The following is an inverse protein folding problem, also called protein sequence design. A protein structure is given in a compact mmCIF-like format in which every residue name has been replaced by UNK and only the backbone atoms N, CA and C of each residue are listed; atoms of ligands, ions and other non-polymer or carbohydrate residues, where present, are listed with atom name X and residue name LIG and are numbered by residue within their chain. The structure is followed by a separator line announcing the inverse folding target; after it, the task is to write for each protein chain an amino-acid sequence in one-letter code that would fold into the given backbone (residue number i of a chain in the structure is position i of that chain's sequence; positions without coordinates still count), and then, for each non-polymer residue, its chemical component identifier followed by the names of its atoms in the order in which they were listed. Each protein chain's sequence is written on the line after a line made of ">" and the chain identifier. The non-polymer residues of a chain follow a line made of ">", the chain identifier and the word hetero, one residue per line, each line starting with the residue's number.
data_IF_157751260645
#
_entry.id   IF_157751260645
#
_cell.length_a   1.000
_cell.length_b   1.000
_cell.length_c   1.000
_cell.angle_alpha   90.00
_cell.angle_beta   90.00
_cell.angle_gamma   90.00
#
_symmetry.space_group_name_H-M   'P 1'
#
loop_
_entity.id
_entity.type
_entity.pdbx_description
1 polymer ?
#
# COMPACT_ATOMS: atom_id res chain seq x y z
N UNK A 1 -44.10 28.82 -119.49
CA UNK A 1 -43.65 29.33 -118.32
C UNK A 1 -43.63 30.41 -117.95
N UNK A 2 -43.66 31.17 -116.37
CA UNK A 2 -43.55 31.85 -115.81
C UNK A 2 -43.01 31.69 -114.39
N UNK A 3 -41.40 32.14 -114.42
CA UNK A 3 -40.77 32.19 -113.47
C UNK A 3 -41.20 33.27 -112.25
N UNK A 4 -41.47 33.02 -111.00
CA UNK A 4 -41.35 33.88 -109.94
C UNK A 4 -40.31 34.75 -109.87
N UNK A 5 -40.56 35.97 -109.24
CA UNK A 5 -39.27 36.85 -108.85
C UNK A 5 -39.07 36.62 -107.11
N UNK A 6 -37.71 35.51 -106.99
CA UNK A 6 -37.30 35.31 -105.73
C UNK A 6 -37.38 36.94 -104.98
N UNK A 7 -38.18 36.42 -103.53
CA UNK A 7 -37.88 37.22 -102.54
C UNK A 7 -36.96 37.33 -102.12
N UNK A 8 -35.61 38.27 -102.61
CA UNK A 8 -35.02 39.34 -101.94
C UNK A 8 -34.70 39.71 -101.09
N UNK A 9 -35.81 39.57 -99.44
CA UNK A 9 -35.13 40.39 -98.46
C UNK A 9 -34.58 39.99 -97.70
N UNK A 10 -33.47 40.24 -97.27
CA UNK A 10 -32.56 40.02 -96.39
C UNK A 10 -34.04 39.35 -94.56
N UNK A 11 -33.13 38.45 -94.71
CA UNK A 11 -34.17 37.31 -93.53
C UNK A 11 -34.21 37.95 -91.90
N UNK A 12 -35.14 37.68 -91.17
CA UNK A 12 -35.67 38.76 -90.33
C UNK A 12 -34.46 38.44 -89.03
N UNK A 13 -33.22 37.60 -89.05
CA UNK A 13 -32.20 37.53 -88.35
C UNK A 13 -31.09 38.57 -88.73
N UNK A 14 -30.81 38.70 -90.31
CA UNK A 14 -30.20 39.60 -90.92
C UNK A 14 -30.75 40.82 -90.66
N UNK A 15 -32.00 41.58 -90.45
CA UNK A 15 -32.29 42.63 -90.13
C UNK A 15 -32.66 42.79 -88.41
N UNK A 16 -32.06 42.00 -87.74
CA UNK A 16 -32.18 42.16 -86.17
C UNK A 16 -30.40 42.39 -86.12
N UNK A 17 -29.64 41.95 -86.89
CA UNK A 17 -28.33 42.10 -86.71
C UNK A 17 -27.55 41.20 -86.16
N UNK A 18 -28.00 39.77 -85.92
CA UNK A 18 -27.27 38.59 -85.17
C UNK A 18 -26.85 37.40 -86.85
N UNK A 19 -25.29 38.04 -86.85
CA UNK A 19 -25.02 37.39 -87.80
C UNK A 19 -24.39 36.29 -88.20
N UNK A 20 -23.82 35.38 -86.69
CA UNK A 20 -23.91 34.61 -86.60
C UNK A 20 -23.69 34.46 -84.73
N UNK A 21 -24.62 33.03 -84.61
CA UNK A 21 -24.53 32.68 -82.63
C UNK A 21 -23.10 32.85 -81.96
N UNK A 22 -22.59 33.38 -81.42
CA UNK A 22 -21.39 33.26 -80.36
C UNK A 22 -21.76 32.08 -79.95
N UNK A 23 -21.04 31.04 -80.02
CA UNK A 23 -20.72 30.36 -78.77
C UNK A 23 -20.38 30.45 -77.66
N UNK A 24 -21.29 29.43 -76.88
CA UNK A 24 -21.62 29.79 -75.30
C UNK A 24 -19.75 28.94 -75.09
N UNK A 25 -19.61 29.79 -74.18
CA UNK A 25 -17.90 29.26 -73.36
C UNK A 25 -18.26 27.85 -72.69
N UNK A 26 -19.32 27.80 -72.09
CA UNK A 26 -19.38 26.18 -71.58
C UNK A 26 -20.40 25.29 -71.87
N UNK A 27 -20.82 24.95 -73.24
CA UNK A 27 -21.37 23.83 -73.90
C UNK A 27 -20.39 22.64 -73.36
N UNK A 28 -20.64 22.36 -72.73
CA UNK A 28 -20.39 20.74 -72.28
C UNK A 28 -19.24 20.29 -70.90
N UNK A 29 -19.26 22.00 -70.45
CA UNK A 29 -18.38 22.35 -69.28
C UNK A 29 -19.12 21.53 -68.31
N UNK A 30 -19.14 20.59 -67.55
CA UNK A 30 -19.90 20.07 -66.30
C UNK A 30 -19.29 20.78 -65.35
N UNK A 31 -20.25 21.11 -64.66
CA UNK A 31 -20.56 22.07 -63.24
C UNK A 31 -19.41 21.42 -62.40
N UNK A 32 -18.92 22.50 -61.92
CA UNK A 32 -17.94 22.17 -60.56
C UNK A 32 -18.41 23.11 -59.28
N UNK A 33 -19.04 22.32 -57.95
CA UNK A 33 -19.73 23.50 -57.17
C UNK A 33 -18.26 24.03 -56.34
N UNK A 34 -18.79 25.06 -55.93
CA UNK A 34 -18.05 25.91 -55.18
C UNK A 34 -18.20 25.17 -54.26
N UNK A 35 -18.94 24.41 -53.57
CA UNK A 35 -19.01 24.22 -52.30
C UNK A 35 -18.37 22.99 -51.93
N UNK A 36 -17.94 21.82 -53.06
CA UNK A 36 -17.48 20.49 -53.39
C UNK A 36 -16.07 21.01 -52.63
N UNK A 37 -15.42 21.62 -52.80
CA UNK A 37 -14.20 22.00 -52.88
C UNK A 37 -13.42 21.84 -51.66
N UNK A 38 -12.79 20.68 -51.15
CA UNK A 38 -12.14 20.59 -50.14
C UNK A 38 -10.86 21.33 -49.66
N UNK A 39 -11.50 22.54 -48.30
CA UNK A 39 -10.58 23.62 -47.59
C UNK A 39 -9.41 22.39 -47.23
N UNK A 40 -7.93 22.89 -47.80
CA UNK A 40 -6.26 22.70 -46.65
C UNK A 40 -6.99 20.84 -46.76
N UNK A 41 -6.77 20.03 -48.21
CA UNK A 41 -6.65 18.27 -48.02
C UNK A 41 -5.40 18.10 -47.55
N UNK A 42 -4.07 18.54 -47.47
CA UNK A 42 -2.79 18.51 -46.82
C UNK A 42 -3.31 18.18 -45.14
N UNK A 43 -3.63 19.28 -44.36
CA UNK A 43 -4.97 18.85 -42.83
C UNK A 43 -5.48 17.64 -42.57
N UNK A 44 -6.63 17.94 -43.52
CA UNK A 44 -7.79 16.42 -43.38
C UNK A 44 -6.85 15.48 -43.76
N UNK A 45 -5.72 14.89 -44.69
CA UNK A 45 -5.06 13.78 -44.93
C UNK A 45 -3.86 12.89 -43.72
N UNK A 46 -4.03 13.91 -43.26
CA UNK A 46 -2.62 13.33 -41.76
C UNK A 46 -3.29 13.14 -40.30
N UNK A 47 -2.70 12.91 -39.74
CA UNK A 47 -2.81 12.43 -38.17
C UNK A 47 -3.06 13.71 -37.65
N UNK A 48 -4.42 14.12 -37.12
CA UNK A 48 -4.98 15.27 -36.76
C UNK A 48 -3.53 15.09 -34.73
N UNK A 49 -3.81 16.05 -34.17
CA UNK A 49 -3.29 15.82 -32.88
C UNK A 49 -4.35 15.25 -31.75
N UNK A 50 -4.13 14.64 -31.31
CA UNK A 50 -4.95 13.94 -30.00
C UNK A 50 -5.27 14.38 -28.70
N UNK A 51 -6.21 15.18 -28.58
CA UNK A 51 -6.53 16.35 -27.08
C UNK A 51 -6.57 14.77 -26.66
N UNK A 52 -6.00 14.56 -24.92
CA UNK A 52 -6.18 13.28 -24.43
C UNK A 52 -7.48 13.92 -23.51
N UNK A 53 -8.33 12.08 -23.68
CA UNK A 53 -9.56 11.98 -22.61
C UNK A 53 -9.63 12.61 -21.12
N UNK A 54 -10.79 12.07 -21.21
CA UNK A 54 -10.82 12.61 -19.41
C UNK A 54 -10.86 10.84 -18.65
N UNK A 55 -9.97 11.61 -17.96
CA UNK A 55 -9.29 10.27 -17.26
C UNK A 55 -10.91 10.06 -16.34
N UNK A 56 -11.67 9.12 -16.37
CA UNK A 56 -12.39 8.77 -15.11
C UNK A 56 -11.29 8.06 -13.77
N UNK A 57 -12.00 8.23 -12.93
CA UNK A 57 -11.41 7.58 -11.49
C UNK A 57 -11.04 6.47 -11.83
N UNK A 58 -9.80 6.13 -11.93
CA UNK A 58 -8.92 4.64 -12.42
C UNK A 58 -8.11 5.08 -10.86
N UNK A 59 -8.46 3.59 -10.15
CA UNK A 59 -7.70 3.11 -9.03
C UNK A 59 -5.86 3.17 -9.55
N UNK A 60 -5.81 3.63 -10.70
CA UNK A 60 -4.31 2.99 -11.51
C UNK A 60 -3.57 4.61 -11.56
N UNK A 61 -2.25 4.77 -10.96
CA UNK A 61 -1.36 5.78 -10.99
C UNK A 61 -1.48 6.91 -12.02
N UNK A 62 -2.04 6.43 -13.84
CA UNK A 62 -2.29 6.87 -14.42
C UNK A 62 -3.52 7.95 -13.93
N UNK A 63 -3.97 7.85 -13.48
CA UNK A 63 -5.06 9.02 -13.38
C UNK A 63 -4.36 10.65 -12.30
N UNK A 64 -3.39 10.42 -12.25
CA UNK A 64 -2.41 11.59 -11.48
C UNK A 64 -1.35 11.78 -12.22
N UNK A 65 -1.03 13.21 -11.33
CA UNK A 65 -0.06 14.30 -12.87
C UNK A 65 1.49 13.80 -11.62
N UNK A 66 1.95 13.09 -11.30
CA UNK A 66 2.86 12.57 -10.61
C UNK A 66 3.47 11.05 -11.45
N UNK A 67 4.23 10.62 -12.10
CA UNK A 67 4.24 9.86 -12.48
C UNK A 67 4.43 8.58 -11.30
N UNK A 68 4.79 8.48 -10.43
CA UNK A 68 4.98 7.60 -9.11
C UNK A 68 4.48 8.32 -7.69
N UNK A 69 3.83 6.90 -7.00
CA UNK A 69 3.54 7.59 -5.93
C UNK A 69 4.94 7.80 -5.04
N UNK A 70 4.39 9.04 -4.28
CA UNK A 70 5.75 9.29 -3.22
C UNK A 70 5.00 8.77 -2.10
N UNK A 71 5.73 7.59 -1.46
CA UNK A 71 5.42 6.79 -0.52
C UNK A 71 6.29 8.04 1.08
N UNK A 72 5.96 8.18 1.46
CA UNK A 72 6.83 8.92 2.78
C UNK A 72 7.42 7.85 3.46
N UNK A 73 7.38 6.52 3.78
CA UNK A 73 7.47 5.68 4.40
C UNK A 73 9.07 4.75 3.54
N UNK A 74 9.07 4.95 2.18
CA UNK A 74 9.69 3.94 1.77
C UNK A 74 11.57 4.27 2.28
N UNK A 75 12.09 2.80 1.98
CA UNK A 75 13.79 3.00 3.41
C UNK A 75 13.49 3.67 4.35
N UNK A 76 12.62 3.43 5.53
CA UNK A 76 12.84 4.04 6.63
C UNK A 76 11.98 2.21 7.34
N UNK A 77 13.10 1.59 8.30
CA UNK A 77 13.13 0.36 8.53
C UNK A 77 12.38 0.77 10.05
N UNK A 78 10.66 -0.07 9.65
CA UNK A 78 10.07 -0.64 11.21
C UNK A 78 10.85 -0.69 12.74
N UNK A 79 10.74 0.38 13.38
CA UNK A 79 10.73 0.30 14.66
C UNK A 79 9.56 -0.11 15.51
N UNK A 80 9.66 -1.50 16.22
CA UNK A 80 8.48 -1.60 17.18
C UNK A 80 9.60 -1.42 18.24
N UNK A 81 8.47 -0.52 18.56
CA UNK A 81 8.39 -0.01 20.07
C UNK A 81 8.40 -0.63 21.39
N UNK A 82 8.13 -1.90 21.41
CA UNK A 82 8.18 -2.93 22.35
C UNK A 82 9.57 -3.83 22.36
N UNK A 83 9.97 -4.09 21.21
CA UNK A 83 11.40 -4.44 21.26
C UNK A 83 12.38 -3.83 21.97
N UNK A 84 12.22 -2.15 21.54
CA UNK A 84 13.09 -1.41 21.88
C UNK A 84 12.82 -1.34 23.81
N UNK A 85 11.95 -1.52 23.54
CA UNK A 85 11.27 -1.35 25.37
C UNK A 85 12.20 -2.27 26.21
N UNK A 86 11.32 -3.10 25.58
CA UNK A 86 12.29 -4.82 25.93
C UNK A 86 13.64 -4.64 25.99
N UNK A 87 14.73 -4.48 24.48
CA UNK A 87 16.15 -4.01 25.09
C UNK A 87 16.41 -3.38 25.73
N UNK A 88 16.00 -2.37 26.64
CA UNK A 88 16.37 -0.90 27.68
C UNK A 88 16.11 -2.17 28.77
N UNK A 89 14.57 -2.88 29.76
CA UNK A 89 14.41 -3.07 30.54
C UNK A 89 15.39 -4.59 30.83
N UNK A 90 16.14 -4.75 29.81
CA UNK A 90 16.97 -6.23 29.75
C UNK A 90 18.91 -5.16 29.95
N UNK A 91 18.88 -3.89 29.41
CA UNK A 91 20.49 -3.46 29.77
C UNK A 91 20.03 -2.98 31.00
N UNK A 92 19.02 -2.04 31.62
CA UNK A 92 18.85 -2.19 32.84
C UNK A 92 18.89 -3.13 33.74
N UNK A 93 18.20 -4.48 33.60
CA UNK A 93 18.11 -5.82 34.28
C UNK A 93 19.80 -5.76 34.44
N UNK A 94 20.94 -5.90 33.61
CA UNK A 94 22.36 -5.99 33.93
C UNK A 94 22.68 -5.29 34.79
N UNK A 95 22.47 -3.98 34.85
CA UNK A 95 23.07 -2.89 35.36
C UNK A 95 22.77 -3.34 37.22
N UNK A 96 21.95 -4.20 37.59
CA UNK A 96 21.92 -4.76 38.79
C UNK A 96 22.60 -5.82 39.07
N UNK A 97 23.69 -4.99 39.84
CA UNK A 97 25.19 -6.00 40.72
C UNK A 97 24.48 -6.96 41.62
N UNK A 98 23.42 -6.71 42.43
CA UNK A 98 23.08 -8.17 43.38
C UNK A 98 22.02 -8.19 43.68
N UNK A 99 21.88 -9.45 44.24
CA UNK A 99 20.40 -10.30 43.80
C UNK A 99 19.23 -9.31 44.66
N UNK A 100 18.17 -9.43 43.88
CA UNK A 100 17.07 -8.41 44.12
C UNK A 100 16.76 -8.59 45.91
N UNK A 101 16.52 -7.61 46.34
CA UNK A 101 16.38 -7.65 48.37
C UNK A 101 15.33 -8.34 48.45
N UNK A 102 15.08 -9.87 48.91
CA UNK A 102 14.38 -10.67 49.08
C UNK A 102 14.61 -10.40 50.88
N UNK A 103 13.16 -9.73 51.41
CA UNK A 103 13.40 -9.90 52.62
C UNK A 103 13.19 -11.06 53.51
N UNK A 104 14.31 -11.70 54.69
CA UNK A 104 14.50 -12.50 55.13
C UNK A 104 12.53 -12.82 55.86
N UNK A 105 11.94 -13.44 54.64
CA UNK A 105 11.29 -14.35 55.46
C UNK A 105 11.50 -15.64 56.60
N UNK A 106 11.98 -14.93 57.63
CA UNK A 106 12.36 -15.74 58.42
C UNK A 106 11.23 -16.44 59.22
N UNK A 107 11.41 -17.86 59.31
CA UNK A 107 10.05 -18.99 59.79
C UNK A 107 9.31 -18.04 61.24
N UNK A 108 8.60 -17.73 60.91
CA UNK A 108 7.65 -17.08 61.58
C UNK A 108 6.96 -18.09 62.68
N UNK A 109 8.27 -18.43 64.09
CA UNK A 109 7.77 -19.28 64.95
C UNK A 109 6.36 -19.04 65.41
N UNK A 110 5.46 -19.81 65.40
CA UNK A 110 3.93 -19.86 66.25
C UNK A 110 4.38 -19.56 67.60
N UNK A 111 3.17 -18.41 67.87
CA UNK A 111 3.14 -18.25 69.12
C UNK A 111 2.91 -18.58 70.19
N UNK A 112 2.72 -20.31 70.19
CA UNK A 112 2.73 -20.97 71.36
C UNK A 112 4.17 -21.41 71.94
N UNK A 113 5.48 -20.67 70.65
CA UNK A 113 6.71 -21.42 71.20
C UNK A 113 7.26 -20.34 71.68
N UNK A 114 6.82 -19.13 71.95
CA UNK A 114 7.35 -17.62 72.18
C UNK A 114 6.30 -17.63 74.01
N UNK A 115 5.31 -17.80 73.70
CA UNK A 115 4.36 -17.52 75.20
C UNK A 115 4.77 -18.50 76.13
N UNK A 116 4.21 -20.05 75.47
CA UNK A 116 4.38 -21.07 76.78
C UNK A 116 5.00 -22.38 76.49
N UNK A 117 6.53 -21.65 75.89
CA UNK A 117 7.60 -22.32 75.53
C UNK A 117 7.62 -23.71 74.35
N UNK A 118 8.50 -24.64 74.88
CA UNK A 118 8.31 -25.38 73.68
C UNK A 118 7.19 -26.83 73.85
N UNK A 119 6.35 -27.26 72.70
CA UNK A 119 5.17 -27.65 72.88
C UNK A 119 6.23 -29.74 73.72
N UNK A 120 5.25 -30.31 74.40
CA UNK A 120 5.91 -31.64 74.27
C UNK A 120 5.93 -32.87 72.64
N UNK A 121 7.36 -33.01 72.60
CA UNK A 121 7.19 -33.91 71.37
C UNK A 121 5.48 -34.87 72.04
N UNK A 122 4.74 -34.76 70.76
CA UNK A 122 3.69 -35.86 70.74
C UNK A 122 4.02 -36.85 70.26
N UNK A 123 4.15 -38.06 71.60
CA UNK A 123 4.09 -39.45 71.24
C UNK A 123 2.78 -39.69 70.44
N UNK A 124 2.98 -40.60 68.83
CA UNK A 124 1.80 -41.05 67.85
C UNK A 124 0.68 -42.02 68.71
N UNK A 125 -0.05 -40.91 68.90
CA UNK A 125 -1.19 -41.74 69.53
C UNK A 125 -1.75 -42.77 68.65
N UNK A 126 -1.99 -44.14 69.41
CA UNK A 126 -2.15 -45.65 68.42
C UNK A 126 -3.48 -45.54 67.32
N UNK A 127 -4.40 -44.17 67.34
CA UNK A 127 -5.26 -43.97 66.66
C UNK A 127 -4.70 -43.02 64.98
N UNK A 128 -3.49 -42.30 65.33
CA UNK A 128 -2.89 -42.09 63.95
C UNK A 128 -2.08 -42.88 63.11
N UNK A 129 -2.04 -43.92 63.57
CA UNK A 129 -0.93 -45.19 63.16
C UNK A 129 -1.34 -45.17 61.74
N UNK A 130 -3.17 -45.17 61.53
CA UNK A 130 -3.65 -45.75 60.23
C UNK A 130 -3.14 -44.68 58.91
N UNK A 131 -3.00 -43.38 59.60
CA UNK A 131 -2.54 -42.29 58.79
C UNK A 131 -0.90 -41.75 58.67
N UNK A 132 -0.30 -42.28 59.11
CA UNK A 132 0.98 -42.45 59.21
C UNK A 132 1.06 -43.40 58.17
N UNK A 133 0.83 -44.60 58.02
CA UNK A 133 1.14 -45.86 57.50
C UNK A 133 0.66 -45.33 56.06
N UNK A 134 -0.48 -45.27 55.96
CA UNK A 134 -1.04 -44.30 54.67
C UNK A 134 0.30 -43.60 54.06
N UNK A 135 0.44 -42.54 54.58
CA UNK A 135 1.45 -41.82 54.07
C UNK A 135 2.64 -42.03 53.83
N UNK A 136 3.18 -42.78 54.41
CA UNK A 136 4.44 -43.41 54.28
C UNK A 136 4.42 -44.79 53.44
N UNK A 137 3.53 -45.43 53.07
CA UNK A 137 2.84 -45.70 51.57
C UNK A 137 2.70 -45.26 50.75
N UNK A 138 2.72 -43.91 50.62
CA UNK A 138 2.36 -43.14 49.53
C UNK A 138 3.64 -42.32 49.29
N UNK A 139 4.43 -42.37 49.99
CA UNK A 139 5.86 -41.95 49.81
C UNK A 139 6.92 -42.74 49.71
N UNK A 140 6.39 -43.95 49.65
CA UNK A 140 7.45 -45.35 49.17
C UNK A 140 6.88 -45.13 47.40
N UNK A 141 5.29 -45.38 47.38
CA UNK A 141 4.96 -44.92 46.08
C UNK A 141 5.44 -44.51 45.12
N UNK A 142 5.56 -42.95 45.89
CA UNK A 142 6.18 -41.69 44.81
C UNK A 142 7.45 -42.00 44.38
N UNK A 143 8.74 -42.46 45.27
CA UNK A 143 9.48 -42.48 45.20
C UNK A 143 9.82 -43.78 44.58
N UNK A 144 9.27 -44.71 44.25
CA UNK A 144 8.95 -45.90 43.07
C UNK A 144 9.19 -45.09 41.76
N UNK A 145 7.87 -44.81 41.67
CA UNK A 145 7.17 -44.09 40.56
C UNK A 145 8.15 -43.21 39.92
N UNK A 146 9.23 -42.15 40.72
CA UNK A 146 10.05 -41.92 40.55
C UNK A 146 11.52 -42.59 40.22
N UNK A 147 11.25 -43.54 39.95
CA UNK A 147 12.02 -44.43 39.74
C UNK A 147 13.17 -43.53 38.93
N UNK A 148 14.40 -43.64 38.78
CA UNK A 148 15.71 -43.08 37.56
C UNK A 148 15.20 -43.76 36.54
N UNK A 149 15.28 -42.43 35.61
CA UNK A 149 14.53 -42.52 33.97
C UNK A 149 15.42 -43.81 33.43
N UNK A 150 14.31 -44.56 33.05
CA UNK A 150 15.04 -46.04 32.65
C UNK A 150 16.49 -45.65 31.69
N UNK A 151 17.25 -46.37 31.88
CA UNK A 151 18.55 -46.20 31.68
C UNK A 151 18.43 -47.06 30.06
N UNK A 152 18.10 -46.71 28.95
CA UNK A 152 18.04 -47.54 27.98
C UNK A 152 19.14 -48.09 27.41
N UNK A 153 19.60 -49.43 27.50
CA UNK A 153 21.06 -49.87 27.00
C UNK A 153 21.08 -50.05 25.77
N UNK A 154 19.45 -48.93 24.22
CA UNK A 154 20.27 -48.74 23.25
C UNK A 154 20.66 -47.54 23.45
N UNK A 155 22.13 -47.77 23.36
CA UNK A 155 23.22 -46.62 23.12
C UNK A 155 23.24 -46.19 21.52
N UNK A 156 22.85 -44.88 21.32
CA UNK A 156 23.89 -44.91 19.98
C UNK A 156 24.98 -44.42 20.46
N UNK A 157 25.76 -45.51 20.55
CA UNK A 157 27.22 -45.47 20.18
C UNK A 157 27.65 -45.19 18.69
N UNK A 158 27.60 -43.53 18.54
CA UNK A 158 28.06 -43.14 17.20
C UNK A 158 29.25 -43.87 16.80
N UNK A 159 29.44 -44.48 15.56
CA UNK A 159 30.15 -45.20 15.18
C UNK A 159 31.44 -45.04 14.91
N UNK A 160 32.06 -44.08 15.34
CA UNK A 160 33.44 -43.73 15.17
C UNK A 160 33.44 -42.83 16.56
N UNK A 161 35.25 -43.59 17.26
CA UNK A 161 35.78 -43.12 18.41
C UNK A 161 35.13 -41.87 18.40
N UNK A 162 35.11 -41.25 20.02
CA UNK A 162 35.42 -39.81 20.36
C UNK A 162 37.00 -39.32 20.23
N UNK A 163 37.09 -38.23 19.11
CA UNK A 163 37.95 -37.31 18.75
C UNK A 163 39.28 -37.54 20.06
N UNK A 164 40.59 -38.15 20.02
CA UNK A 164 41.40 -38.15 20.91
C UNK A 164 41.69 -36.85 21.33
N UNK A 165 41.74 -35.85 20.56
CA UNK A 165 41.62 -34.25 20.61
C UNK A 165 41.10 -33.37 21.30
N UNK A 166 39.47 -33.93 21.47
CA UNK A 166 38.61 -33.73 22.42
C UNK A 166 37.81 -33.40 23.61
N UNK A 167 38.76 -32.64 24.44
CA UNK A 167 38.63 -32.34 25.68
C UNK A 167 37.00 -31.87 26.05
N UNK A 168 36.32 -32.72 26.84
CA UNK A 168 35.11 -32.06 27.07
C UNK A 168 35.14 -31.25 28.29
N UNK A 169 36.47 -30.71 28.93
CA UNK A 169 36.60 -29.99 29.88
C UNK A 169 36.16 -27.88 29.12
N UNK A 170 35.27 -27.58 30.00
CA UNK A 170 34.95 -26.19 29.31
C UNK A 170 36.64 -25.40 29.51
N UNK A 171 37.00 -24.83 28.38
CA UNK A 171 38.39 -23.87 28.97
C UNK A 171 37.97 -22.67 29.72
N UNK A 172 38.67 -22.21 30.40
CA UNK A 172 38.49 -21.16 31.10
C UNK A 172 38.11 -20.07 30.43
N UNK A 173 37.53 -18.87 31.23
CA UNK A 173 37.32 -18.44 30.88
C UNK A 173 37.79 -16.74 30.20
N UNK A 174 38.25 -16.78 29.27
CA UNK A 174 38.96 -15.31 28.67
C UNK A 174 39.25 -14.71 29.03
N UNK A 175 40.12 -13.80 29.68
CA UNK A 175 40.32 -12.56 30.12
C UNK A 175 40.09 -11.48 28.91
N UNK A 176 38.81 -10.99 29.01
CA UNK A 176 38.80 -9.74 28.13
C UNK A 176 39.51 -9.03 28.46
N UNK A 177 40.48 -8.16 28.12
CA UNK A 177 41.11 -7.05 28.13
C UNK A 177 39.95 -5.88 27.77
N UNK A 178 39.09 -5.32 28.22
CA UNK A 178 38.65 -4.29 28.48
C UNK A 178 39.54 -2.87 27.58
N UNK A 179 38.96 -3.20 26.67
CA UNK A 179 39.13 -1.81 25.59
C UNK A 179 37.92 -0.76 25.88
N UNK A 180 38.72 0.09 26.31
CA UNK A 180 37.82 1.31 26.78
C UNK A 180 37.24 2.06 25.49
N UNK A 181 36.51 2.09 25.04
CA UNK A 181 35.72 2.88 24.10
C UNK A 181 36.15 4.39 24.41
N UNK A 182 36.73 5.41 23.59
CA UNK A 182 36.86 6.97 23.56
C UNK A 182 35.43 7.31 23.47
N UNK A 183 34.67 7.75 24.33
CA UNK A 183 33.72 8.83 24.34
C UNK A 183 33.94 10.11 23.42
N UNK A 184 33.25 9.95 21.80
CA UNK A 184 33.29 11.14 21.35
C UNK A 184 32.51 12.20 21.50
N UNK A 185 32.85 13.16 21.64
CA UNK A 185 32.07 14.41 22.19
C UNK A 185 31.19 14.44 21.28
N UNK A 186 29.67 14.28 22.28
CA UNK A 186 28.73 14.40 20.63
C UNK A 186 28.43 16.13 20.40
N UNK A 187 28.52 16.31 19.00
CA UNK A 187 27.92 17.48 18.53
C UNK A 187 26.69 18.05 19.35
N UNK A 188 27.15 19.58 19.65
CA UNK A 188 25.93 20.76 20.23
C UNK A 188 25.75 21.64 19.14
N UNK A 189 24.66 22.17 18.16
CA UNK A 189 24.56 23.25 17.51
C UNK A 189 24.77 24.29 18.64
N UNK A 190 25.43 24.78 17.88
CA UNK A 190 25.98 26.46 18.44
C UNK A 190 24.82 27.64 18.97
N UNK A 191 23.51 27.18 18.50
CA UNK A 191 22.47 27.99 18.35
C UNK A 191 21.27 27.22 19.66
N UNK A 192 20.49 27.97 20.40
CA UNK A 192 19.53 27.26 20.95
C UNK A 192 18.19 27.55 19.98
N UNK A 193 17.38 26.23 20.62
CA UNK A 193 16.59 25.68 19.81
C UNK A 193 15.56 26.90 19.31
N UNK A 194 15.07 27.06 18.31
CA UNK A 194 13.83 27.75 17.66
C UNK A 194 12.47 27.70 19.16
N UNK A 195 11.68 28.68 19.78
CA UNK A 195 10.82 28.42 20.23
C UNK A 195 9.59 27.80 19.41
N UNK A 196 8.97 27.25 19.28
CA UNK A 196 7.89 26.81 19.01
C UNK A 196 7.02 28.13 19.22
N UNK A 197 6.95 29.32 18.25
CA UNK A 197 6.04 30.36 18.68
C UNK A 197 5.57 30.68 17.21
N UNK A 198 3.96 29.80 17.66
CA UNK A 198 2.85 30.05 16.62
C UNK A 198 1.32 29.81 17.44
N UNK A 199 1.00 31.34 17.88
CA UNK A 199 -1.02 30.55 18.17
C UNK A 199 -0.71 29.35 17.05
N UNK A 200 -1.67 28.42 17.66
CA UNK A 200 -2.53 27.59 16.83
C UNK A 200 -3.97 27.44 17.10
N UNK A 201 -3.89 28.42 17.01
CA UNK A 201 -5.54 29.39 17.47
C UNK A 201 -6.06 29.57 15.88
N UNK A 202 -6.50 29.02 15.03
CA UNK A 202 -6.87 29.44 13.65
C UNK A 202 -6.63 28.12 12.54
N UNK A 203 -7.38 26.85 12.41
CA UNK A 203 -8.13 26.60 11.28
C UNK A 203 -8.37 25.12 11.33
N UNK A 204 -9.70 24.69 11.04
CA UNK A 204 -10.16 23.56 10.41
C UNK A 204 -10.63 22.73 11.96
N UNK A 205 -11.93 22.57 12.37
CA UNK A 205 -12.23 21.67 13.70
C UNK A 205 -11.96 20.26 12.95
N UNK A 206 -11.58 19.30 13.94
CA UNK A 206 -11.32 17.98 14.04
C UNK A 206 -12.48 17.34 12.90
N UNK A 207 -11.69 16.47 11.97
CA UNK A 207 -12.92 15.85 11.07
C UNK A 207 -14.06 14.90 11.80
N UNK A 208 -15.10 14.61 11.30
CA UNK A 208 -15.60 13.89 11.85
C UNK A 208 -15.40 12.04 11.88
N UNK A 209 -15.53 11.31 12.82
CA UNK A 209 -15.15 10.15 12.38
C UNK A 209 -16.41 9.66 11.54
N UNK A 210 -15.53 9.22 10.55
CA UNK A 210 -17.01 8.27 9.54
C UNK A 210 -17.52 7.21 10.54
N UNK A 211 -18.98 7.40 10.09
CA UNK A 211 -19.90 6.26 10.41
C UNK A 211 -19.93 5.20 9.68
N UNK A 212 -19.65 3.92 10.14
CA UNK A 212 -19.57 2.63 9.64
C UNK A 212 -20.74 2.27 8.26
N UNK A 213 -20.60 2.17 7.28
CA UNK A 213 -21.83 2.58 5.91
C UNK A 213 -21.50 0.84 6.15
N UNK A 214 -22.87 -0.52 6.05
CA UNK A 214 -22.81 -1.32 6.27
C UNK A 214 -23.15 -2.41 4.83
N UNK A 215 -22.55 -1.95 3.41
CA UNK A 215 -22.36 -2.44 2.20
C UNK A 215 -20.94 -2.97 1.90
N UNK A 216 -20.52 -4.01 1.73
CA UNK A 216 -19.35 -5.09 1.39
C UNK A 216 -19.35 -5.45 0.16
N UNK A 217 -18.42 -5.10 -0.58
CA UNK A 217 -18.27 -5.04 -2.23
C UNK A 217 -17.92 -6.13 -2.45
N UNK A 218 -18.98 -6.54 -3.34
CA UNK A 218 -18.75 -7.93 -4.22
C UNK A 218 -18.17 -8.11 -5.13
N UNK A 219 -17.26 -9.19 -5.00
CA UNK A 219 -16.00 -9.49 -5.92
C UNK A 219 -16.57 -9.51 -7.61
N UNK A 220 -16.08 -9.17 -8.75
CA UNK A 220 -17.01 -9.33 -10.37
C UNK A 220 -15.74 -10.39 -10.94
N UNK A 221 -16.50 -11.52 -11.65
CA UNK A 221 -15.60 -12.25 -12.37
C UNK A 221 -15.05 -11.48 -13.52
N UNK A 222 -14.66 -12.18 -13.86
CA UNK A 222 -13.49 -12.75 -15.32
C UNK A 222 -14.31 -11.64 -17.01
N UNK A 223 -13.67 -10.79 -17.85
CA UNK A 223 -13.89 -10.24 -18.55
C UNK A 223 -13.62 -11.34 -19.69
N UNK A 224 -14.51 -11.87 -20.60
CA UNK A 224 -14.30 -12.26 -22.00
C UNK A 224 -14.33 -11.12 -23.15
N UNK A 225 -13.16 -11.02 -24.05
CA UNK A 225 -13.20 -9.75 -24.75
C UNK A 225 -14.38 -10.46 -26.09
N UNK A 226 -14.68 -9.08 -26.60
CA UNK A 226 -15.37 -8.76 -27.68
C UNK A 226 -15.05 -7.77 -27.93
N UNK A 227 -14.55 -7.65 -29.84
CA UNK A 227 -13.55 -6.40 -30.75
C UNK A 227 -14.24 -5.06 -30.55
N UNK A 228 -13.44 -4.18 -30.76
CA UNK A 228 -13.77 -2.95 -31.12
C UNK A 228 -14.77 -2.70 -31.79
N UNK A 229 -15.99 -2.29 -31.57
CA UNK A 229 -16.70 -1.45 -32.78
C UNK A 229 -16.68 -0.53 -31.96
N UNK A 230 -16.13 0.38 -33.45
CA UNK A 230 -16.18 2.24 -32.88
C UNK A 230 -17.19 2.34 -33.15
N UNK A 231 -17.37 3.32 -32.41
CA UNK A 231 -19.33 4.04 -31.53
C UNK A 231 -19.47 5.45 -32.84
N UNK A 232 -20.25 5.25 -33.46
CA UNK A 232 -20.61 6.75 -34.21
C UNK A 232 -21.46 6.97 -33.53
N UNK A 233 -21.91 8.24 -32.83
CA UNK A 233 -23.18 8.31 -32.40
C UNK A 233 -24.07 9.11 -33.36
N UNK A 234 -25.45 8.97 -33.63
CA UNK A 234 -26.50 9.27 -34.56
C UNK A 234 -26.18 10.81 -34.38
N UNK A 235 -25.97 11.60 -35.17
CA UNK A 235 -25.97 13.17 -35.44
C UNK A 235 -27.77 13.65 -34.98
N UNK A 236 -27.87 13.86 -33.98
CA UNK A 236 -28.95 14.13 -33.30
C UNK A 236 -28.79 15.63 -33.43
N UNK A 237 -30.10 16.33 -33.86
CA UNK A 237 -30.47 17.30 -34.05
C UNK A 237 -30.04 18.57 -32.84
N UNK A 238 -29.41 19.48 -32.85
CA UNK A 238 -29.01 20.09 -31.93
C UNK A 238 -29.54 20.79 -30.92
N UNK A 239 -29.30 20.62 -29.79
CA UNK A 239 -30.70 21.14 -28.80
C UNK A 239 -30.87 22.99 -28.82
N UNK A 240 -29.81 23.34 -29.59
CA UNK A 240 -30.51 25.14 -29.65
C UNK A 240 -29.58 25.25 -31.00
N UNK A 241 -30.38 26.45 -31.71
CA UNK A 241 -29.27 27.34 -32.52
C UNK A 241 -28.45 27.78 -31.63
N UNK A 242 -27.06 27.67 -32.31
CA UNK A 242 -25.65 28.20 -32.00
C UNK A 242 -25.66 28.98 -33.37
N UNK A 243 -25.73 30.82 -33.26
CA UNK A 243 -25.27 31.43 -34.04
C UNK A 243 -23.60 31.06 -33.94
N UNK A 244 -23.31 31.01 -35.07
CA UNK A 244 -21.33 31.03 -35.37
C UNK A 244 -20.87 32.65 -34.85
N UNK A 245 -19.85 32.62 -34.64
CA UNK A 245 -19.19 34.30 -33.68
C UNK A 245 -18.45 35.04 -35.93
N UNK A 246 -19.11 34.46 -36.82
CA UNK A 246 -18.50 34.60 -37.76
C UNK A 246 -19.58 35.56 -38.28
N UNK A 247 -20.94 35.59 -38.13
CA UNK A 247 -22.12 36.11 -38.60
C UNK A 247 -22.30 37.38 -37.08
N UNK A 248 -21.44 37.28 -35.95
CA UNK A 248 -20.96 38.33 -35.28
C UNK A 248 -21.00 39.72 -35.75
N UNK A 249 -19.99 40.07 -36.91
CA UNK A 249 -19.17 40.92 -37.30
C UNK A 249 -19.78 41.73 -38.56
N UNK A 250 -21.02 40.67 -39.57
CA UNK A 250 -21.22 41.58 -39.82
C UNK A 250 -22.39 42.14 -39.73
N UNK A 251 -22.35 43.58 -39.90
CA UNK A 251 -23.51 44.33 -39.74
C UNK A 251 -22.86 45.77 -40.44
#
# INVERSE_FOLDING_TARGET
>A
EATMPAEGGKTDMERIGLFSEMEYITVGDKYVSRFDRPFNEAASKNKQMLPGGSKEMSDLQAGYFDPHFVRIFEGEGYVNMNQVRRQHMMQEAKKNLGKAFLPSSGDKKPYANITIGKQFSHSADFYDAPKENYKKENEEHHRLLKGTPFKLNLYPREYFDPNPYFTENPLPPIKKIEKKEPTGQHFKPSSPGKKAGGMKAGTFEPYPAHSADPYVVKLENQIVGKAVKIFHPPGGPKSRPVESIMTLNVR
#
